data_IF_993832486754
#
_entry.id   IF_993832486754
#
_cell.length_a   1.000
_cell.length_b   1.000
_cell.length_c   1.000
_cell.angle_alpha   90.00
_cell.angle_beta   90.00
_cell.angle_gamma   90.00
#
_symmetry.space_group_name_H-M   'P 1'
#
loop_
_entity.id
_entity.type
_entity.pdbx_description
1 polymer ?
#
# COMPACT_ATOMS: atom_id res chain seq x y z
N UNK A 1 21.81 46.88 42.75
CA UNK A 1 20.90 46.11 42.11
C UNK A 1 21.37 45.48 41.37
N UNK A 2 20.85 43.94 41.04
CA UNK A 2 21.61 43.21 39.60
C UNK A 2 20.01 42.73 39.71
N UNK A 3 19.64 42.50 38.78
CA UNK A 3 18.50 41.91 38.73
C UNK A 3 18.87 40.84 37.29
N UNK A 4 18.43 39.95 37.91
CA UNK A 4 19.11 38.92 36.94
C UNK A 4 17.69 38.15 36.19
N UNK A 5 17.40 38.47 34.53
CA UNK A 5 16.16 37.76 33.86
C UNK A 5 16.78 36.73 33.68
N UNK A 6 15.78 35.59 34.22
CA UNK A 6 15.56 34.40 33.85
C UNK A 6 14.95 34.61 32.87
N UNK A 7 15.67 33.89 30.89
CA UNK A 7 14.78 33.39 30.17
C UNK A 7 14.03 32.13 29.91
N UNK A 8 12.82 32.31 29.88
CA UNK A 8 12.33 30.98 30.02
C UNK A 8 12.17 30.30 28.37
N UNK A 9 12.89 29.42 28.56
CA UNK A 9 13.17 28.48 26.91
C UNK A 9 11.47 28.04 26.63
N UNK A 10 10.79 28.60 25.75
CA UNK A 10 9.49 27.74 25.36
C UNK A 10 9.53 26.80 24.20
N UNK A 11 10.01 25.45 24.63
CA UNK A 11 10.01 24.83 23.87
C UNK A 11 8.98 24.60 23.06
N UNK A 12 8.85 25.05 22.11
CA UNK A 12 7.70 24.92 21.09
C UNK A 12 8.28 23.55 20.29
N UNK A 13 7.07 22.18 21.12
CA UNK A 13 7.39 21.01 20.62
C UNK A 13 6.35 21.14 18.86
N UNK A 14 6.76 21.46 18.05
CA UNK A 14 6.06 21.29 16.59
C UNK A 14 5.84 20.04 16.20
N UNK A 15 4.60 19.73 16.56
CA UNK A 15 4.05 18.56 16.11
C UNK A 15 4.18 17.95 14.60
N UNK A 16 5.08 17.45 13.71
CA UNK A 16 5.18 17.53 12.83
C UNK A 16 4.27 16.64 12.36
N UNK A 17 3.15 16.91 11.25
CA UNK A 17 2.20 16.13 11.14
C UNK A 17 3.02 14.57 10.27
N UNK A 18 2.54 13.79 10.45
CA UNK A 18 3.50 12.17 10.13
C UNK A 18 3.06 12.70 8.38
N UNK A 19 4.10 12.65 7.52
CA UNK A 19 3.77 12.75 6.04
C UNK A 19 3.78 11.51 6.10
N UNK A 20 2.59 11.01 5.56
CA UNK A 20 2.28 9.58 4.60
C UNK A 20 2.84 9.52 3.30
N UNK A 21 4.30 8.22 3.13
CA UNK A 21 4.94 8.29 2.25
C UNK A 21 4.04 7.37 0.82
N UNK A 22 4.00 7.88 0.06
CA UNK A 22 3.80 7.24 -1.74
C UNK A 22 4.38 5.99 -2.01
N UNK A 23 3.18 5.18 -2.24
CA UNK A 23 3.65 3.79 -2.66
C UNK A 23 3.06 3.39 -3.91
N UNK A 24 3.30 2.24 -4.32
CA UNK A 24 2.63 1.70 -5.43
C UNK A 24 2.33 0.59 -5.01
N UNK A 25 1.21 -0.18 -5.89
CA UNK A 25 0.29 -1.56 -5.51
C UNK A 25 0.29 -2.44 -6.57
N UNK A 26 1.38 -3.57 -6.12
CA UNK A 26 1.37 -5.01 -6.79
C UNK A 26 0.25 -5.74 -6.91
N UNK A 27 -0.03 -6.61 -7.59
CA UNK A 27 -0.64 -7.78 -7.59
C UNK A 27 0.49 -9.16 -8.20
N UNK A 28 0.58 -9.61 -7.92
CA UNK A 28 1.95 -10.19 -6.99
C UNK A 28 1.52 -12.20 -7.18
N UNK A 29 2.13 -12.35 -8.26
CA UNK A 29 2.54 -14.03 -8.71
C UNK A 29 3.80 -14.69 -7.36
N UNK A 30 3.41 -15.75 -6.17
CA UNK A 30 4.25 -16.54 -5.70
C UNK A 30 4.28 -17.72 -6.55
N UNK A 31 4.95 -18.08 -6.88
CA UNK A 31 4.85 -19.54 -7.93
C UNK A 31 6.13 -19.93 -6.96
N UNK A 32 5.69 -21.34 -6.47
CA UNK A 32 6.42 -22.44 -5.35
C UNK A 32 6.22 -23.57 -6.41
N UNK A 33 7.06 -24.48 -6.09
CA UNK A 33 7.34 -25.89 -6.22
C UNK A 33 5.98 -26.46 -5.25
N UNK A 34 4.88 -27.78 -5.87
CA UNK A 34 4.04 -28.04 -5.57
C UNK A 34 4.09 -28.24 -4.14
N UNK A 35 5.09 -29.05 -3.91
CA UNK A 35 5.28 -29.54 -2.38
C UNK A 35 5.74 -28.40 -1.56
N UNK A 36 5.71 -27.38 -1.89
CA UNK A 36 5.88 -25.91 -1.34
C UNK A 36 4.34 -24.74 -0.90
N UNK A 37 3.37 -25.72 -1.53
CA UNK A 37 2.56 -25.33 -1.52
C UNK A 37 1.86 -24.14 -2.60
N UNK A 38 2.56 -24.79 -4.02
CA UNK A 38 2.38 -24.67 -4.82
C UNK A 38 2.57 -22.54 -5.86
N UNK A 39 1.58 -22.17 -6.71
CA UNK A 39 1.05 -20.66 -6.99
C UNK A 39 0.15 -19.88 -5.73
N UNK A 40 0.38 -18.85 -5.46
CA UNK A 40 -0.78 -17.84 -5.55
C UNK A 40 -0.28 -16.33 -5.50
N UNK A 41 -1.79 -15.94 -5.41
CA UNK A 41 -1.64 -14.93 -5.90
C UNK A 41 -2.04 -13.79 -4.31
N UNK A 42 -1.37 -12.90 -4.50
CA UNK A 42 -1.39 -11.61 -3.30
C UNK A 42 -1.23 -10.49 -3.72
N UNK A 43 -1.06 -9.55 -2.71
CA UNK A 43 -1.15 -7.90 -2.81
C UNK A 43 -0.16 -7.71 -2.28
N UNK A 44 1.33 -6.82 -2.81
CA UNK A 44 2.13 -6.05 -2.20
C UNK A 44 2.37 -4.55 -1.97
N UNK A 45 2.56 -3.82 -1.51
CA UNK A 45 3.44 -2.45 -1.60
C UNK A 45 4.34 -2.08 -1.28
N UNK A 46 5.24 -0.93 -2.14
CA UNK A 46 6.30 -0.67 -1.84
C UNK A 46 6.44 1.21 -1.96
N UNK A 47 7.27 1.23 -1.47
CA UNK A 47 7.35 3.20 -1.75
C UNK A 47 7.69 3.32 -3.16
N UNK A 48 8.05 2.87 -3.94
CA UNK A 48 8.42 2.79 -5.02
C UNK A 48 8.95 1.14 -5.68
N UNK A 49 9.29 1.39 -6.61
CA UNK A 49 9.62 -0.09 -8.08
C UNK A 49 10.13 -0.76 -6.74
N UNK A 50 10.28 -1.66 -6.73
CA UNK A 50 11.13 -2.79 -5.14
C UNK A 50 12.61 -3.12 -5.95
N UNK A 51 13.51 -3.68 -5.57
CA UNK A 51 14.45 -4.59 -5.78
C UNK A 51 14.00 -6.11 -5.15
N UNK A 52 14.86 -7.03 -6.03
CA UNK A 52 14.18 -8.17 -5.63
C UNK A 52 14.49 -8.57 -4.07
N UNK A 53 15.01 -8.13 -2.86
CA UNK A 53 15.56 -8.16 -1.60
C UNK A 53 14.61 -7.93 -1.47
N UNK A 54 14.27 -6.42 -1.60
CA UNK A 54 12.55 -5.64 -1.08
C UNK A 54 11.42 -6.38 -0.92
N UNK A 55 11.14 -6.89 -2.35
CA UNK A 55 9.93 -7.53 -2.82
C UNK A 55 9.81 -9.12 -2.21
N UNK A 56 10.79 -9.91 -2.41
CA UNK A 56 10.88 -11.57 -1.40
C UNK A 56 10.73 -10.80 0.04
N UNK A 57 10.78 -10.40 0.81
CA UNK A 57 10.96 -9.99 2.19
C UNK A 57 9.99 -8.61 2.51
N UNK A 58 9.25 -8.55 1.19
CA UNK A 58 7.56 -7.73 1.74
C UNK A 58 6.16 -8.07 2.23
N UNK A 59 5.84 -7.21 2.96
CA UNK A 59 4.61 -7.86 3.12
C UNK A 59 3.26 -8.23 2.46
N UNK A 60 2.76 -9.33 2.34
CA UNK A 60 2.02 -10.14 1.98
C UNK A 60 0.56 -9.77 2.32
N UNK A 61 -0.17 -9.44 1.44
CA UNK A 61 -1.56 -9.09 1.36
C UNK A 61 -2.56 -10.39 1.11
N UNK A 62 -3.54 -10.90 1.48
CA UNK A 62 -4.24 -12.06 0.43
C UNK A 62 -5.52 -11.45 -0.31
N UNK A 63 -6.56 -11.77 -1.07
CA UNK A 63 -7.87 -11.54 -1.47
C UNK A 63 -8.71 -11.69 -0.09
N UNK A 64 -9.51 -11.23 0.13
CA UNK A 64 -10.64 -11.17 0.77
C UNK A 64 -11.85 -10.16 0.28
N UNK A 65 -13.25 -11.48 0.36
CA UNK A 65 -14.48 -10.88 0.46
C UNK A 65 -14.78 -9.50 1.11
N UNK A 66 -13.90 -9.11 2.53
CA UNK A 66 -14.53 -8.46 3.38
C UNK A 66 -12.77 -8.34 4.04
N UNK A 67 -12.86 -6.46 4.05
CA UNK A 67 -11.47 -6.16 4.85
C UNK A 67 -11.95 -5.03 6.29
N UNK A 68 -13.33 -5.16 6.50
CA UNK A 68 -13.71 -4.25 7.56
C UNK A 68 -13.04 -4.90 9.02
N UNK A 69 -13.23 -3.88 10.00
CA UNK A 69 -12.72 -4.12 11.14
C UNK A 69 -11.12 -4.07 11.03
N UNK A 70 -10.71 -5.43 11.77
CA UNK A 70 -9.39 -6.10 12.13
C UNK A 70 -8.74 -6.79 11.04
N UNK A 71 -9.71 -7.18 9.67
CA UNK A 71 -9.10 -8.13 8.67
C UNK A 71 -8.09 -7.96 7.49
N UNK A 72 -7.19 -7.68 7.88
CA UNK A 72 -6.00 -7.52 7.10
C UNK A 72 -6.38 -7.91 5.76
N UNK A 73 -5.73 -7.25 4.80
CA UNK A 73 -6.08 -8.18 3.24
C UNK A 73 -6.22 -7.18 1.76
N UNK A 74 -6.74 -7.14 0.71
CA UNK A 74 -7.36 -6.71 -0.11
C UNK A 74 -8.23 -7.54 -0.92
N UNK A 75 -9.64 -6.61 -1.30
CA UNK A 75 -10.60 -6.46 -1.75
C UNK A 75 -10.54 -5.64 -2.68
N UNK A 76 -10.92 -6.90 -4.05
CA UNK A 76 -10.92 -6.28 -5.54
C UNK A 76 -12.13 -6.28 -5.91
N UNK A 77 -12.44 -5.10 -6.92
CA UNK A 77 -13.72 -5.60 -7.76
C UNK A 77 -13.15 -5.40 -9.35
N UNK A 78 -14.19 -6.00 -9.98
CA UNK A 78 -14.45 -5.70 -11.84
C UNK A 78 -12.96 -6.79 -12.03
N UNK A 79 -13.01 -7.28 -13.91
CA UNK A 79 -11.96 -7.57 -14.33
C UNK A 79 -10.41 -7.64 -14.18
N UNK A 80 -10.29 -6.36 -13.58
CA UNK A 80 -8.69 -6.24 -13.32
C UNK A 80 -8.32 -6.58 -12.34
N UNK A 81 -8.92 -7.76 -11.24
CA UNK A 81 -8.45 -7.98 -10.25
C UNK A 81 -7.50 -9.43 -10.39
N UNK A 82 -7.60 -9.89 -11.65
CA UNK A 82 -7.05 -10.94 -12.01
C UNK A 82 -5.05 -10.29 -12.28
N UNK A 83 -4.78 -11.48 -12.14
CA UNK A 83 -2.65 -11.13 -12.39
C UNK A 83 -2.57 -9.92 -13.46
N UNK A 84 -2.90 -11.07 -14.74
CA UNK A 84 -2.62 -10.63 -16.00
C UNK A 84 -3.50 -9.49 -16.43
N UNK A 85 -4.93 -9.28 -15.55
CA UNK A 85 -5.58 -7.94 -16.56
C UNK A 85 -5.29 -6.81 -16.67
N UNK A 86 -5.59 -6.10 -17.19
CA UNK A 86 -5.74 -4.53 -18.01
C UNK A 86 -6.09 -4.12 -16.26
N UNK A 87 -5.26 -2.64 -15.52
CA UNK A 87 -5.71 -1.73 -14.18
C UNK A 87 -7.17 -1.53 -14.56
N UNK A 88 -7.37 -1.39 -16.15
CA UNK A 88 -8.40 -0.63 -16.35
C UNK A 88 -10.26 -1.12 -16.07
N UNK A 89 -9.68 -2.77 -15.69
CA UNK A 89 -11.26 -3.36 -15.15
C UNK A 89 -11.01 -3.59 -13.77
N UNK A 90 -10.12 -2.48 -12.91
CA UNK A 90 -10.15 -3.05 -11.51
C UNK A 90 -11.14 -1.19 -11.08
N UNK A 91 -12.66 -1.76 -10.76
CA UNK A 91 -13.83 -0.81 -10.76
C UNK A 91 -13.32 -0.27 -9.15
N UNK A 92 -13.07 -1.09 -8.37
CA UNK A 92 -12.21 -0.36 -7.19
C UNK A 92 -11.54 -1.36 -6.44
N UNK A 93 -11.28 -1.08 -5.12
CA UNK A 93 -10.06 -1.47 -4.49
C UNK A 93 -10.62 -1.34 -2.79
N UNK A 94 -10.52 -2.08 -1.73
CA UNK A 94 -10.29 -1.49 -0.61
C UNK A 94 -9.36 -2.23 -0.04
N UNK A 95 -8.45 -1.53 0.94
CA UNK A 95 -6.78 -2.14 1.31
C UNK A 95 -7.10 -1.93 2.51
N UNK A 96 -6.85 -2.96 3.48
CA UNK A 96 -6.45 -3.03 5.55
C UNK A 96 -4.95 -3.70 5.25
N UNK A 97 -4.33 -2.85 5.65
CA UNK A 97 -2.26 -3.40 5.70
C UNK A 97 -1.92 -3.41 7.41
N UNK A 98 -2.67 -2.47 8.02
CA UNK A 98 -2.11 -2.50 9.50
C UNK A 98 -3.30 -2.11 10.51
N UNK A 99 -3.74 -2.36 11.83
CA UNK A 99 -4.58 -1.88 12.90
C UNK A 99 -3.35 -0.50 13.62
N UNK A 100 -2.30 -0.90 13.85
CA UNK A 100 -1.11 0.26 14.55
C UNK A 100 -0.29 0.13 13.49
N UNK A 101 0.07 1.82 12.85
CA UNK A 101 -0.85 2.70 12.75
C UNK A 101 -1.93 1.74 11.30
N UNK A 102 -3.23 2.15 11.72
CA UNK A 102 -3.97 2.43 10.95
C UNK A 102 -4.22 2.39 9.49
N UNK A 103 -3.93 1.60 8.33
CA UNK A 103 -3.83 1.80 7.52
C UNK A 103 -4.96 1.26 6.84
N UNK A 104 -6.22 1.52 6.67
CA UNK A 104 -6.99 1.24 5.41
C UNK A 104 -7.73 2.10 4.88
N UNK A 105 -7.51 1.72 3.87
CA UNK A 105 -8.42 2.66 2.41
C UNK A 105 -9.52 2.24 1.25
N UNK A 106 -10.27 2.37 0.97
CA UNK A 106 -10.95 2.42 -0.65
C UNK A 106 -10.40 3.41 -1.63
N UNK A 107 -10.66 2.61 -2.63
CA UNK A 107 -10.80 3.53 -4.40
C UNK A 107 -11.49 3.29 -4.89
N UNK A 108 -12.08 4.11 -5.69
CA UNK A 108 -13.57 3.43 -6.55
C UNK A 108 -12.87 4.10 -8.11
N UNK A 109 -13.46 3.56 -9.16
CA UNK A 109 -13.02 4.08 -10.58
C UNK A 109 -13.53 5.25 -10.90
N UNK A 110 -15.19 4.87 -10.61
CA UNK A 110 -16.10 6.06 -10.62
C UNK A 110 -15.71 7.45 -9.87
N UNK A 111 -15.06 7.74 -8.74
CA UNK A 111 -14.64 9.01 -8.23
C UNK A 111 -13.38 8.98 -8.40
N UNK A 112 -13.00 8.83 -9.31
CA UNK A 112 -11.48 9.06 -10.09
C UNK A 112 -9.97 8.37 -9.02
N UNK A 113 -10.34 7.20 -8.23
CA UNK A 113 -9.48 6.45 -7.46
C UNK A 113 -8.93 7.22 -6.22
N UNK A 114 -9.41 8.50 -5.77
CA UNK A 114 -9.50 9.24 -4.57
C UNK A 114 -9.54 7.99 -3.24
N UNK A 115 -8.41 7.95 -2.61
CA UNK A 115 -7.95 7.43 -1.51
C UNK A 115 -8.84 7.46 -0.26
N UNK A 116 -9.81 7.61 -0.02
CA UNK A 116 -10.74 7.30 1.28
C UNK A 116 -10.45 6.38 2.15
N UNK A 117 -10.44 7.26 3.84
CA UNK A 117 -10.39 5.96 4.83
C UNK A 117 -11.94 5.86 5.24
N UNK A 118 -11.75 4.93 6.38
CA UNK A 118 -12.94 4.59 7.23
C UNK A 118 -13.89 5.79 7.94
N UNK A 119 -12.70 7.56 7.83
CA UNK A 119 -13.89 8.27 8.58
C UNK A 119 -14.06 8.83 7.54
N UNK A 120 -13.91 8.53 5.98
CA UNK A 120 -14.64 9.17 5.09
C UNK A 120 -13.78 10.71 4.64
N UNK A 121 -12.89 10.64 5.29
CA UNK A 121 -11.42 11.63 4.73
C UNK A 121 -11.00 11.19 2.95
N UNK A 122 -10.27 11.68 2.91
CA UNK A 122 -9.71 11.46 1.53
C UNK A 122 -7.89 12.00 1.95
N UNK A 123 -6.77 11.02 1.81
CA UNK A 123 -5.78 10.53 2.32
C UNK A 123 -4.75 11.07 1.09
N UNK A 124 -5.72 11.27 -0.19
CA UNK A 124 -4.59 11.26 -1.13
C UNK A 124 -5.30 10.89 -2.47
N UNK A 125 -4.66 10.49 -3.68
CA UNK A 125 -5.42 10.18 -5.09
C UNK A 125 -4.19 8.61 -5.30
N UNK A 126 -4.97 7.73 -5.79
CA UNK A 126 -4.32 6.52 -6.55
C UNK A 126 -4.55 6.83 -7.77
N UNK A 127 -3.19 6.71 -8.63
CA UNK A 127 -2.96 6.93 -10.14
C UNK A 127 -2.95 5.01 -10.62
N UNK A 128 -3.73 4.63 -11.83
CA UNK A 128 -3.68 3.93 -12.88
C UNK A 128 -1.88 3.81 -13.54
N UNK A 129 -0.89 3.25 -12.65
CA UNK A 129 0.13 3.26 -13.34
C UNK A 129 0.92 1.99 -13.44
N UNK A 130 -0.07 1.48 -14.65
CA UNK A 130 1.14 0.11 -15.68
C UNK A 130 2.48 0.56 -15.55
N UNK A 131 3.23 -0.26 -16.14
CA UNK A 131 5.04 -0.91 -15.92
C UNK A 131 5.74 -0.64 -14.64
N UNK A 132 6.75 -1.05 -14.99
CA UNK A 132 7.33 -1.29 -13.20
C UNK A 132 6.94 -2.97 -12.62
N UNK A 133 7.06 -3.61 -13.58
CA UNK A 133 6.89 -4.70 -12.89
C UNK A 133 8.03 -5.47 -12.56
N UNK A 134 7.75 -6.73 -11.86
CA UNK A 134 9.30 -7.10 -11.25
C UNK A 134 9.31 -8.36 -11.42
N UNK A 135 10.44 -9.26 -11.80
CA UNK A 135 10.61 -10.77 -12.00
C UNK A 135 11.15 -10.88 -10.81
N UNK A 136 11.66 -12.04 -9.91
CA UNK A 136 12.36 -11.87 -8.59
C UNK A 136 12.72 -13.43 -7.90
N UNK A 137 13.53 -14.21 -9.10
CA UNK A 137 13.71 -15.85 -8.14
C UNK A 137 14.39 -15.68 -7.06
N UNK A 138 13.41 -16.85 -6.20
CA UNK A 138 14.42 -17.06 -5.18
C UNK A 138 15.67 -17.97 -5.14
N UNK A 139 16.08 -18.04 -4.35
CA UNK A 139 17.52 -18.78 -4.15
C UNK A 139 17.20 -20.42 -4.17
N UNK A 140 18.13 -20.74 -5.41
CA UNK A 140 17.64 -22.04 -5.59
C UNK A 140 16.84 -22.58 -6.58
N UNK A 141 16.17 -21.23 -7.44
CA UNK A 141 15.33 -21.40 -8.46
C UNK A 141 14.25 -22.00 -9.10
N UNK A 142 13.77 -22.61 -8.38
CA UNK A 142 12.48 -23.75 -8.45
C UNK A 142 11.29 -22.85 -8.25
N UNK A 143 11.93 -21.25 -7.77
CA UNK A 143 10.44 -20.06 -6.90
C UNK A 143 10.58 -18.82 -8.26
N UNK A 144 9.80 -18.33 -7.65
CA UNK A 144 9.67 -17.02 -8.50
C UNK A 144 8.35 -16.17 -8.07
N UNK A 145 8.85 -14.48 -7.72
CA UNK A 145 7.40 -13.62 -7.24
C UNK A 145 7.51 -12.91 -8.49
N UNK A 146 6.90 -12.80 -9.01
CA UNK A 146 6.69 -11.76 -10.43
C UNK A 146 5.32 -10.65 -9.61
N UNK A 147 5.42 -9.66 -9.76
CA UNK A 147 4.78 -8.25 -9.25
C UNK A 147 4.64 -7.71 -10.64
N UNK A 148 3.34 -7.57 -10.94
CA UNK A 148 2.10 -6.39 -11.71
C UNK A 148 1.84 -5.42 -11.11
N UNK A 149 2.78 -4.27 -11.60
CA UNK A 149 2.28 -3.20 -10.79
C UNK A 149 1.05 -2.37 -11.27
N UNK A 150 0.09 -1.76 -10.23
CA UNK A 150 -1.60 -1.33 -10.40
C UNK A 150 -1.31 -0.21 -10.75
N UNK A 151 -1.32 0.30 -9.18
CA UNK A 151 -1.45 1.86 -8.91
C UNK A 151 -0.33 2.30 -8.24
N UNK A 152 0.09 3.69 -8.56
CA UNK A 152 0.74 5.19 -7.51
C UNK A 152 -0.19 5.79 -6.68
N UNK A 153 -0.57 5.30 -5.23
CA UNK A 153 -0.83 6.32 -4.80
C UNK A 153 -0.10 7.44 -3.79
N UNK A 154 -0.23 8.43 -4.31
CA UNK A 154 -0.38 9.83 -3.61
C UNK A 154 -0.96 9.94 -2.27
N UNK A 155 0.05 10.40 -1.43
CA UNK A 155 -0.45 10.16 -0.13
C UNK A 155 -0.20 11.75 0.01
N UNK A 156 -1.37 12.93 0.51
CA UNK A 156 -1.50 14.08 0.99
C UNK A 156 -1.15 13.88 2.53
N UNK A 157 -0.41 15.34 2.67
CA UNK A 157 -0.18 15.54 4.31
C UNK A 157 -1.71 16.06 5.15
N UNK A 158 -1.79 15.13 6.07
CA UNK A 158 -2.84 15.56 6.66
C UNK A 158 -2.92 16.86 7.19
N UNK A 159 -3.40 18.39 6.55
CA UNK A 159 -3.16 19.21 7.11
C UNK A 159 -4.24 19.31 8.54
N UNK A 160 -3.69 19.69 9.80
CA UNK A 160 -4.80 19.71 10.85
C UNK A 160 -5.01 21.23 10.68
N UNK A 161 -6.59 21.03 10.03
CA UNK A 161 -7.70 22.30 10.32
C UNK A 161 -8.14 22.04 11.85
#
# INVERSE_FOLDING_TARGET
>A
MHFTLAAIALAASSLLPGAHANFDIYRVKDIRPYAQGGTRIIWQTFPAQPSCDEALNGGYYNDAQDVSGNKIGVRCWGSGCAQQAPIDGITGLEMHFSNSPLWHWTIYKDRGYSMVGLDGKTYGNCIPFPNGDFNCPFSGGSSTLEGRRKFRCLTSQIGST
#
